data_IF_211854534782
#
_entry.id   IF_211854534782
#
_cell.length_a   1.000
_cell.length_b   1.000
_cell.length_c   1.000
_cell.angle_alpha   90.00
_cell.angle_beta   90.00
_cell.angle_gamma   90.00
#
_symmetry.space_group_name_H-M   'P 1'
#
loop_
_entity.id
_entity.type
_entity.pdbx_description
1 polymer ?
#
# COMPACT_ATOMS: atom_id res chain seq x y z
N UNK A 1 -35.98 -24.48 -59.17
CA UNK A 1 -35.06 -23.83 -59.37
C UNK A 1 -34.85 -22.25 -58.89
N UNK A 2 -35.87 -21.79 -58.08
CA UNK A 2 -35.86 -20.49 -57.44
C UNK A 2 -34.64 -20.68 -56.09
N UNK A 3 -35.13 -21.97 -55.14
CA UNK A 3 -34.16 -21.91 -54.14
C UNK A 3 -32.89 -20.98 -54.13
N UNK A 4 -31.84 -21.77 -55.09
CA UNK A 4 -30.43 -21.58 -55.58
C UNK A 4 -30.53 -20.42 -56.16
N UNK A 5 -30.94 -19.17 -56.52
CA UNK A 5 -31.16 -18.13 -56.50
C UNK A 5 -31.14 -16.94 -55.42
N UNK A 6 -32.38 -18.11 -54.67
CA UNK A 6 -32.08 -17.06 -53.40
C UNK A 6 -30.60 -17.43 -52.29
N UNK A 7 -30.29 -18.99 -52.64
CA UNK A 7 -28.70 -19.01 -51.65
C UNK A 7 -27.87 -17.93 -52.27
N UNK A 8 -27.57 -17.53 -53.81
CA UNK A 8 -26.64 -16.78 -54.27
C UNK A 8 -26.98 -15.29 -54.05
N UNK A 9 -28.28 -15.14 -53.64
CA UNK A 9 -28.46 -13.60 -52.90
C UNK A 9 -27.63 -13.53 -51.88
N UNK A 10 -27.81 -14.14 -50.90
CA UNK A 10 -28.15 -14.30 -49.30
C UNK A 10 -26.26 -14.48 -49.34
N UNK A 11 -25.11 -15.85 -50.25
CA UNK A 11 -23.68 -15.56 -50.30
C UNK A 11 -23.60 -14.39 -50.30
N UNK A 12 -24.32 -13.41 -51.43
CA UNK A 12 -23.46 -11.73 -52.23
C UNK A 12 -23.95 -10.94 -51.19
N UNK A 13 -25.01 -11.42 -50.55
CA UNK A 13 -25.03 -9.72 -49.09
C UNK A 13 -24.68 -10.45 -47.37
N UNK A 14 -24.03 -11.82 -47.74
CA UNK A 14 -23.16 -11.82 -46.77
C UNK A 14 -21.97 -11.82 -46.94
N UNK A 15 -21.15 -11.72 -48.18
CA UNK A 15 -19.59 -11.29 -49.00
C UNK A 15 -19.87 -9.73 -48.89
N UNK A 16 -20.69 -8.94 -49.17
CA UNK A 16 -20.67 -7.57 -48.91
C UNK A 16 -20.49 -7.01 -47.67
N UNK A 17 -21.30 -7.62 -47.02
CA UNK A 17 -21.68 -7.31 -45.24
C UNK A 17 -20.24 -8.10 -44.49
N UNK A 18 -19.51 -9.16 -45.10
CA UNK A 18 -18.33 -9.33 -44.42
C UNK A 18 -17.05 -8.61 -45.06
N UNK A 19 -17.18 -7.67 -46.48
CA UNK A 19 -16.24 -6.83 -46.90
C UNK A 19 -16.93 -5.44 -46.28
N UNK A 20 -17.84 -5.02 -45.74
CA UNK A 20 -18.01 -3.50 -44.95
C UNK A 20 -17.82 -4.10 -43.66
N UNK A 21 -18.08 -5.05 -42.87
CA UNK A 21 -16.92 -5.33 -41.44
C UNK A 21 -15.98 -5.70 -41.23
N UNK A 22 -15.12 -6.01 -42.27
CA UNK A 22 -13.48 -5.81 -42.78
C UNK A 22 -13.11 -4.79 -43.61
N UNK A 23 -14.06 -3.76 -42.97
CA UNK A 23 -13.11 -2.68 -43.60
C UNK A 23 -12.39 -2.27 -42.11
N UNK A 24 -10.79 -2.48 -42.06
CA UNK A 24 -10.25 -2.34 -41.35
C UNK A 24 -10.50 -1.10 -40.20
N UNK A 25 -10.13 -1.68 -38.87
CA UNK A 25 -9.83 -0.48 -37.95
C UNK A 25 -9.06 0.40 -39.15
N UNK A 26 -9.15 1.83 -39.05
CA UNK A 26 -8.41 2.84 -39.44
C UNK A 26 -7.49 3.11 -38.35
N UNK A 27 -6.55 2.26 -38.74
CA UNK A 27 -5.20 2.71 -38.18
C UNK A 27 -5.00 4.11 -38.55
N UNK A 28 -5.67 5.08 -38.13
CA UNK A 28 -5.03 6.22 -37.17
C UNK A 28 -4.05 6.05 -36.24
N UNK A 29 -2.79 5.91 -37.07
CA UNK A 29 -1.35 5.74 -35.96
C UNK A 29 -1.59 6.95 -35.59
N UNK A 30 -2.39 6.85 -34.19
CA UNK A 30 -1.72 7.65 -33.08
C UNK A 30 -0.98 6.17 -32.89
N UNK A 31 0.69 6.77 -32.42
CA UNK A 31 1.59 5.78 -31.74
C UNK A 31 0.65 5.39 -30.50
N UNK A 32 0.50 4.13 -30.12
CA UNK A 32 -0.12 3.77 -28.61
C UNK A 32 1.10 3.91 -28.07
N UNK A 33 1.44 4.59 -27.57
CA UNK A 33 2.24 5.68 -25.90
C UNK A 33 1.50 4.38 -25.18
N UNK A 34 2.43 3.80 -24.33
CA UNK A 34 1.72 2.51 -23.67
C UNK A 34 1.14 3.62 -22.44
N UNK A 35 -0.30 3.13 -22.42
CA UNK A 35 -1.09 4.20 -21.32
C UNK A 35 -0.28 3.77 -20.04
N UNK A 36 -0.13 5.14 -19.09
CA UNK A 36 0.60 4.58 -18.16
C UNK A 36 -0.32 3.73 -17.18
N UNK A 37 0.30 3.16 -16.38
CA UNK A 37 -0.19 1.97 -15.53
C UNK A 37 -0.22 2.25 -13.96
N UNK A 38 -1.83 1.98 -13.62
CA UNK A 38 -2.06 2.58 -12.31
C UNK A 38 -2.57 1.48 -11.65
N UNK A 39 -1.93 0.82 -10.18
CA UNK A 39 -2.46 0.13 -9.39
C UNK A 39 -3.56 0.29 -8.60
N UNK A 40 -4.49 -0.23 -8.34
CA UNK A 40 -5.96 0.12 -7.62
C UNK A 40 -5.87 -1.33 -6.50
N UNK A 41 -5.43 -1.11 -4.62
CA UNK A 41 -5.89 -1.45 -3.62
C UNK A 41 -6.97 -1.64 -2.91
N UNK A 42 -7.18 -2.42 -2.87
CA UNK A 42 -8.39 -2.86 -2.01
C UNK A 42 -8.95 -3.92 -1.25
N UNK A 43 -9.29 -3.88 0.25
CA UNK A 43 -9.00 -4.69 0.74
C UNK A 43 -10.39 -5.71 0.54
N UNK A 44 -11.87 -5.13 0.33
CA UNK A 44 -13.22 -5.64 0.03
C UNK A 44 -13.52 -5.10 -1.19
N UNK A 45 -14.11 -6.14 -2.22
CA UNK A 45 -15.15 -5.48 -3.24
C UNK A 45 -16.40 -5.18 -2.90
N UNK A 46 -16.53 -3.95 -2.06
CA UNK A 46 -17.37 -3.67 -1.82
C UNK A 46 -17.76 -2.08 -3.07
N UNK A 47 -18.42 -2.81 -4.06
CA UNK A 47 -19.09 -1.33 -5.40
C UNK A 47 -18.27 0.01 -5.57
N UNK A 48 -17.28 0.26 -4.77
CA UNK A 48 -16.21 1.64 -5.00
C UNK A 48 -14.76 1.12 -6.01
N UNK A 49 -14.66 -0.23 -6.40
CA UNK A 49 -13.67 -0.12 -7.13
C UNK A 49 -14.01 -0.09 -8.41
N UNK A 50 -15.32 -0.62 -8.55
CA UNK A 50 -15.97 -0.45 -10.22
C UNK A 50 -16.59 0.92 -10.33
N UNK A 51 -17.42 1.56 -9.51
CA UNK A 51 -17.89 2.84 -9.76
C UNK A 51 -16.68 3.85 -10.13
N UNK A 52 -16.04 3.66 -9.84
CA UNK A 52 -14.75 4.49 -10.09
C UNK A 52 -13.83 4.58 -11.19
N UNK A 53 -13.82 3.02 -11.53
CA UNK A 53 -13.70 2.83 -13.01
C UNK A 53 -14.50 2.94 -14.22
N UNK A 54 -15.78 3.50 -13.86
CA UNK A 54 -16.85 3.34 -15.06
C UNK A 54 -17.05 5.07 -15.30
N UNK A 55 -16.11 5.88 -14.59
CA UNK A 55 -16.07 7.50 -14.97
C UNK A 55 -15.28 7.55 -16.09
N UNK A 56 -15.71 7.60 -17.46
CA UNK A 56 -15.03 7.95 -18.68
C UNK A 56 -14.02 8.55 -19.13
N UNK A 57 -13.68 9.58 -17.93
CA UNK A 57 -12.71 10.45 -17.94
C UNK A 57 -11.51 9.40 -17.98
N UNK A 58 -11.10 8.70 -16.76
CA UNK A 58 -9.88 7.79 -16.43
C UNK A 58 -9.21 6.85 -17.20
N UNK A 59 -10.23 6.02 -17.83
CA UNK A 59 -10.01 4.38 -18.84
C UNK A 59 -9.54 5.37 -20.23
N UNK A 60 -9.84 6.36 -20.80
CA UNK A 60 -9.32 6.75 -21.74
C UNK A 60 -7.51 6.86 -21.35
N UNK A 61 -7.09 7.43 -20.55
CA UNK A 61 -5.98 8.27 -19.65
C UNK A 61 -5.04 7.21 -19.50
N UNK A 62 -5.56 6.81 -18.56
CA UNK A 62 -4.55 5.50 -17.74
C UNK A 62 -5.24 3.49 -17.94
N UNK A 63 -3.93 2.95 -17.76
CA UNK A 63 -4.71 1.51 -17.61
C UNK A 63 -4.96 1.45 -15.99
N UNK A 64 -5.93 0.84 -15.73
CA UNK A 64 -6.35 0.50 -13.73
C UNK A 64 -6.07 -0.75 -14.21
N UNK A 65 -5.31 -1.35 -13.17
CA UNK A 65 -5.57 -3.05 -12.63
C UNK A 65 -5.54 -2.98 -11.02
N UNK A 66 -6.24 -4.19 -10.69
CA UNK A 66 -6.79 -3.92 -9.52
C UNK A 66 -6.15 -5.51 -8.90
N UNK A 67 -5.10 -4.98 -7.63
CA UNK A 67 -4.24 -6.10 -7.29
C UNK A 67 -5.33 -7.43 -6.81
N UNK A 68 -6.36 -7.52 -6.31
CA UNK A 68 -6.98 -8.41 -5.93
C UNK A 68 -7.09 -9.80 -6.75
N UNK A 69 -7.64 -8.96 -8.45
CA UNK A 69 -7.62 -9.82 -9.79
C UNK A 69 -6.43 -10.50 -9.71
N UNK A 70 -5.32 -9.61 -9.55
CA UNK A 70 -4.19 -10.60 -9.44
C UNK A 70 -3.75 -11.30 -8.28
N UNK A 71 -4.85 -11.61 -7.73
CA UNK A 71 -4.34 -12.23 -5.83
C UNK A 71 -2.85 -11.35 -5.13
N UNK A 72 -3.08 -10.20 -5.56
CA UNK A 72 -2.14 -9.30 -5.07
C UNK A 72 -0.13 -9.88 -5.36
N UNK A 73 -0.28 -10.31 -6.49
CA UNK A 73 0.71 -10.69 -7.18
C UNK A 73 1.19 -9.74 -8.16
N UNK A 74 1.75 -8.24 -7.37
CA UNK A 74 1.69 -7.32 -8.47
C UNK A 74 3.13 -7.28 -7.94
N UNK A 75 4.09 -6.10 -8.83
CA UNK A 75 5.34 -5.45 -8.98
C UNK A 75 4.86 -4.19 -8.85
N UNK A 76 5.48 -3.17 -7.55
CA UNK A 76 5.02 -1.86 -7.57
C UNK A 76 5.84 -0.99 -8.33
N UNK A 77 6.77 -1.58 -8.83
CA UNK A 77 7.80 -0.77 -9.59
C UNK A 77 6.91 -0.78 -11.12
N UNK A 78 6.57 -1.68 -11.55
CA UNK A 78 5.56 -1.66 -13.13
C UNK A 78 4.52 -0.71 -13.07
N UNK A 79 4.24 0.28 -11.97
CA UNK A 79 3.31 1.22 -12.04
C UNK A 79 3.39 2.21 -11.63
N UNK A 80 2.96 3.75 -12.06
CA UNK A 80 3.30 4.87 -11.92
C UNK A 80 2.93 5.37 -10.89
N UNK A 81 1.60 4.93 -10.58
CA UNK A 81 0.93 5.31 -8.98
C UNK A 81 0.11 4.56 -8.43
N UNK A 82 -0.20 4.63 -7.43
CA UNK A 82 -0.98 3.49 -6.30
C UNK A 82 -2.47 3.92 -6.05
N UNK A 83 -3.40 3.48 -6.27
CA UNK A 83 -4.82 4.23 -5.70
C UNK A 83 -5.24 3.48 -4.63
N UNK A 84 -5.53 3.98 -3.14
CA UNK A 84 -5.71 2.93 -2.13
C UNK A 84 -7.50 3.16 -2.08
N UNK A 85 -8.10 2.07 -1.92
CA UNK A 85 -9.55 1.74 -1.71
C UNK A 85 -9.74 0.95 0.14
N UNK A 86 -10.73 1.48 0.27
CA UNK A 86 -10.90 1.08 1.44
C UNK A 86 -9.97 0.81 3.13
N UNK A 87 -9.86 1.99 3.20
CA UNK A 87 -8.84 2.96 4.28
C UNK A 87 -9.71 2.55 5.33
N UNK A 88 -10.19 1.76 6.27
CA UNK A 88 -10.76 1.76 7.62
C UNK A 88 -9.66 2.67 8.80
N UNK A 89 -10.67 2.82 9.14
CA UNK A 89 -9.74 3.55 10.86
C UNK A 89 -8.51 2.12 11.48
N UNK A 90 -8.97 0.83 11.00
CA UNK A 90 -8.00 0.17 11.58
C UNK A 90 -6.96 0.08 10.65
N UNK A 91 -7.16 0.31 9.09
CA UNK A 91 -5.52 0.30 8.56
C UNK A 91 -5.30 1.40 8.49
N UNK A 92 -6.12 2.89 8.46
CA UNK A 92 -5.09 3.98 8.85
C UNK A 92 -4.11 3.68 9.93
N UNK A 93 -4.16 3.27 10.81
CA UNK A 93 -3.64 2.86 12.38
C UNK A 93 -2.63 2.21 11.74
N UNK A 94 -2.86 1.03 10.93
CA UNK A 94 -1.78 -0.13 11.01
C UNK A 94 -0.51 0.94 9.97
N UNK A 95 -1.37 1.71 8.78
CA UNK A 95 -0.27 2.20 8.00
C UNK A 95 0.59 3.39 8.60
N UNK A 96 0.11 4.15 9.49
CA UNK A 96 0.87 5.06 9.92
C UNK A 96 1.89 4.09 11.36
N UNK A 97 1.45 3.20 11.50
CA UNK A 97 2.14 2.21 12.51
C UNK A 97 3.46 1.54 11.75
N UNK A 98 3.69 1.69 10.47
CA UNK A 98 4.31 0.45 9.72
C UNK A 98 3.89 -0.38 10.05
N UNK A 99 2.67 -1.07 10.17
CA UNK A 99 2.03 -2.48 10.10
C UNK A 99 1.66 -2.88 8.41
N UNK A 100 2.50 -3.83 8.20
CA UNK A 100 1.79 -4.65 7.00
C UNK A 100 1.08 -6.11 7.30
N UNK A 101 0.55 -6.45 8.25
CA UNK A 101 0.06 -7.80 8.21
C UNK A 101 -0.65 -8.50 7.60
N UNK A 102 -1.18 -7.77 6.38
CA UNK A 102 -2.33 -8.01 5.43
C UNK A 102 -1.71 -7.23 4.04
N UNK A 103 -1.46 -8.35 2.71
CA UNK A 103 -0.97 -8.10 1.62
C UNK A 103 -1.08 -6.58 1.11
N UNK A 104 -2.75 -6.43 1.09
CA UNK A 104 -2.99 -5.26 1.16
C UNK A 104 -2.16 -4.00 1.91
N UNK A 105 -2.18 -3.82 2.72
CA UNK A 105 -1.33 -3.37 3.72
C UNK A 105 0.27 -3.12 3.44
N UNK A 106 0.86 -4.80 3.44
CA UNK A 106 2.52 -4.95 2.76
C UNK A 106 2.66 -3.85 1.54
N UNK A 107 1.97 -4.05 0.35
CA UNK A 107 1.86 -3.44 -1.19
C UNK A 107 1.72 -1.91 -0.42
N UNK A 108 0.61 -1.52 0.52
CA UNK A 108 0.68 -0.11 0.25
C UNK A 108 1.74 0.65 1.22
N UNK A 109 2.33 -0.16 2.02
CA UNK A 109 3.34 0.12 2.97
C UNK A 109 4.93 0.19 1.78
N UNK A 110 4.92 -0.57 0.47
CA UNK A 110 6.08 -1.13 -0.17
C UNK A 110 6.00 0.18 -1.12
N UNK A 111 4.55 0.67 -1.96
CA UNK A 111 4.63 1.88 -2.34
C UNK A 111 4.78 3.15 -1.62
N UNK A 112 4.94 3.79 -0.26
CA UNK A 112 5.25 4.86 0.26
C UNK A 112 6.33 4.42 0.63
N UNK A 113 7.50 3.29 0.79
CA UNK A 113 8.69 2.93 0.99
C UNK A 113 9.60 3.58 -0.16
N UNK A 114 9.11 3.24 -1.22
CA UNK A 114 9.76 3.30 -2.54
C UNK A 114 9.27 4.22 -2.93
N UNK A 115 8.87 5.58 -2.53
CA UNK A 115 8.48 6.38 -3.10
C UNK A 115 7.48 6.72 -4.59
N UNK A 116 6.50 5.89 -4.57
CA UNK A 116 5.67 5.90 -5.22
C UNK A 116 4.30 6.49 -5.04
N UNK A 117 3.81 7.70 -6.04
CA UNK A 117 2.71 8.22 -6.24
C UNK A 117 1.48 7.63 -5.25
N UNK A 118 1.19 7.48 -4.39
CA UNK A 118 0.25 7.31 -3.89
C UNK A 118 -1.23 8.08 -3.07
N UNK A 119 -1.77 7.60 -3.71
CA UNK A 119 -3.52 8.42 -3.80
C UNK A 119 -4.61 7.80 -2.93
N UNK A 120 -5.17 8.52 -2.46
CA UNK A 120 -6.17 7.56 -1.40
C UNK A 120 -7.06 9.03 -1.73
N UNK A 121 -8.61 8.53 -2.26
CA UNK A 121 -10.03 9.31 -2.23
C UNK A 121 -10.77 9.34 -1.20
N UNK A 122 -10.71 10.22 -0.92
CA UNK A 122 -11.87 10.99 0.92
C UNK A 122 -12.50 9.94 0.65
N UNK A 123 -13.50 9.49 -0.08
CA UNK A 123 -14.63 8.65 -0.03
C UNK A 123 -14.50 7.39 0.40
N UNK A 124 -13.16 7.04 0.18
CA UNK A 124 -12.64 5.76 0.60
C UNK A 124 -12.03 5.90 2.14
N UNK A 125 -12.34 6.79 3.04
CA UNK A 125 -11.49 7.11 4.16
C UNK A 125 -12.27 6.60 4.93
N UNK A 126 -12.83 5.34 5.84
CA UNK A 126 -14.53 5.09 6.74
C UNK A 126 -14.04 6.61 7.75
N UNK A 127 -12.68 7.24 8.18
CA UNK A 127 -12.91 7.97 9.47
C UNK A 127 -13.97 9.19 8.84
N UNK A 128 -13.92 9.55 7.72
CA UNK A 128 -14.34 10.98 7.35
C UNK A 128 -16.06 10.94 7.57
N UNK A 129 -16.50 9.55 7.75
CA UNK A 129 -17.70 9.04 7.68
C UNK A 129 -18.37 10.25 9.01
N UNK A 130 -17.67 10.09 9.75
CA UNK A 130 -17.60 9.96 11.64
C UNK A 130 -17.72 11.84 12.03
N UNK A 131 -17.27 12.42 10.83
CA UNK A 131 -16.97 13.51 11.01
C UNK A 131 -18.17 14.44 12.19
N UNK A 132 -19.77 14.09 11.83
CA UNK A 132 -20.32 14.98 12.66
C UNK A 132 -20.61 14.44 14.23
N UNK A 133 -20.11 13.21 14.25
CA UNK A 133 -20.73 12.77 15.90
C UNK A 133 -19.34 11.94 16.42
N UNK A 134 -18.67 11.67 15.66
CA UNK A 134 -17.11 11.44 16.89
C UNK A 134 -16.75 12.26 17.59
N UNK A 135 -16.28 11.80 18.79
CA UNK A 135 -15.84 12.49 19.95
C UNK A 135 -14.80 13.66 19.38
N UNK A 136 -14.26 14.82 20.25
CA UNK A 136 -13.36 15.63 19.07
C UNK A 136 -11.75 15.23 19.43
N UNK A 137 -11.56 14.93 20.64
CA UNK A 137 -10.18 14.16 20.71
C UNK A 137 -9.81 13.18 20.33
N UNK A 138 -10.69 12.32 20.01
CA UNK A 138 -10.55 10.97 19.26
C UNK A 138 -9.97 11.18 17.68
N UNK A 139 -11.34 12.09 17.32
CA UNK A 139 -11.25 12.59 15.72
C UNK A 139 -10.09 13.04 15.15
N UNK A 140 -9.21 14.06 16.61
CA UNK A 140 -8.36 15.13 15.98
C UNK A 140 -7.41 14.07 16.19
N UNK A 141 -7.02 13.09 16.88
CA UNK A 141 -5.55 12.05 16.98
C UNK A 141 -5.57 11.63 15.77
N UNK A 142 -6.98 10.82 15.19
CA UNK A 142 -6.77 10.01 13.95
C UNK A 142 -6.74 11.28 12.64
N UNK A 143 -6.65 12.34 12.47
CA UNK A 143 -6.70 13.43 12.05
C UNK A 143 -5.15 13.31 11.51
N UNK A 144 -4.82 13.78 12.60
CA UNK A 144 -3.14 13.93 12.69
C UNK A 144 -1.89 12.74 12.03
N UNK A 145 -2.84 11.57 12.44
CA UNK A 145 -2.76 10.56 11.33
C UNK A 145 -2.41 10.17 9.56
N UNK A 146 -3.88 11.14 9.32
CA UNK A 146 -3.93 11.35 8.26
C UNK A 146 -2.86 12.54 7.48
N UNK A 147 -2.56 13.34 8.26
CA UNK A 147 -1.80 14.43 8.22
C UNK A 147 -0.23 14.02 7.79
N UNK A 148 0.25 13.00 8.78
CA UNK A 148 1.35 12.11 8.81
C UNK A 148 1.54 11.42 7.53
N UNK A 149 0.04 10.75 7.18
CA UNK A 149 0.78 10.35 5.94
C UNK A 149 0.84 11.03 4.76
N UNK A 150 -0.06 12.60 4.89
CA UNK A 150 0.52 13.58 3.86
C UNK A 150 1.88 13.50 3.62
N UNK A 151 2.64 14.10 4.47
CA UNK A 151 3.93 14.07 5.35
C UNK A 151 4.97 13.21 4.56
N UNK A 152 4.19 11.65 4.93
CA UNK A 152 4.78 10.27 3.96
C UNK A 152 5.06 10.62 2.26
N UNK A 153 4.16 11.56 1.67
CA UNK A 153 3.88 11.34 0.42
C UNK A 153 2.74 10.82 -0.06
N UNK A 154 1.80 10.60 0.63
CA UNK A 154 0.01 10.57 0.05
C UNK A 154 -0.45 11.51 -0.34
N UNK A 155 -1.04 11.17 -1.08
CA UNK A 155 -2.31 12.67 -1.92
C UNK A 155 -3.55 12.31 -1.27
N UNK A 156 -4.62 13.20 -0.42
CA UNK A 156 -5.68 12.80 -0.14
C UNK A 156 -6.60 13.37 -1.41
N UNK A 157 -7.54 12.99 -2.10
CA UNK A 157 -8.01 13.60 -2.96
C UNK A 157 -9.35 13.59 -2.97
N UNK A 158 -10.28 14.27 -3.55
CA UNK A 158 -11.83 13.79 -4.12
C UNK A 158 -11.57 13.05 -4.87
N UNK A 159 -12.36 11.48 -5.25
CA UNK A 159 -12.51 11.26 -6.22
C UNK A 159 -12.65 11.82 -7.91
N UNK A 160 -13.02 12.93 -8.20
CA UNK A 160 -13.54 14.14 -9.05
C UNK A 160 -12.09 14.30 -9.52
N UNK A 161 -10.91 14.67 -8.64
CA UNK A 161 -9.97 15.46 -8.95
C UNK A 161 -8.79 14.16 -8.97
N UNK A 162 -8.92 12.87 -8.88
CA UNK A 162 -8.26 11.90 -8.68
C UNK A 162 -6.83 12.18 -10.47
N UNK A 163 -7.45 12.61 -11.50
CA UNK A 163 -7.67 12.26 -12.70
C UNK A 163 -6.62 13.75 -13.15
N UNK A 164 -6.92 14.92 -12.40
CA UNK A 164 -6.39 16.10 -12.42
C UNK A 164 -4.82 15.69 -11.60
N UNK A 165 -5.08 15.33 -10.47
CA UNK A 165 -4.32 14.94 -9.66
C UNK A 165 -2.77 13.86 -10.50
N UNK A 166 -3.33 12.99 -10.69
CA UNK A 166 -2.24 12.13 -11.58
C UNK A 166 -1.74 12.93 -12.70
N UNK A 167 -2.52 13.60 -13.61
CA UNK A 167 -1.86 14.79 -14.86
C UNK A 167 -0.61 15.52 -14.51
N UNK A 168 -1.33 16.32 -12.82
CA UNK A 168 -0.22 17.38 -12.75
C UNK A 168 1.35 16.95 -12.15
N UNK A 169 1.33 15.86 -11.95
CA UNK A 169 2.69 14.92 -11.74
C UNK A 169 3.64 14.58 -12.73
N UNK A 170 3.36 14.65 -13.85
CA UNK A 170 3.95 13.96 -15.21
C UNK A 170 4.80 15.51 -15.52
N UNK A 171 4.18 16.74 -14.88
CA UNK A 171 4.56 18.06 -15.07
C UNK A 171 5.84 18.39 -14.41
N UNK A 172 5.75 17.68 -13.26
CA UNK A 172 6.42 17.68 -12.31
C UNK A 172 7.96 16.97 -12.35
N UNK A 173 8.33 16.24 -13.26
CA UNK A 173 8.89 14.96 -13.09
C UNK A 173 10.09 15.38 -14.43
N UNK A 174 9.73 16.72 -15.08
CA UNK A 174 10.44 17.55 -15.88
C UNK A 174 11.52 18.46 -15.10
N UNK A 175 10.90 18.25 -14.29
CA UNK A 175 11.89 19.47 -12.96
C UNK A 175 12.26 18.92 -11.92
N UNK A 176 13.50 17.72 -12.55
CA UNK A 176 13.99 16.93 -11.65
C UNK A 176 14.13 17.88 -9.94
N UNK A 177 13.70 16.46 -8.96
CA UNK A 177 13.74 17.00 -7.74
C UNK A 177 14.55 15.42 -6.77
N UNK A 178 15.59 15.48 -6.39
CA UNK A 178 16.46 13.99 -5.91
C UNK A 178 15.86 14.11 -4.48
N UNK A 179 15.40 13.27 -3.87
CA UNK A 179 14.80 13.02 -2.32
C UNK A 179 16.06 12.65 -1.81
N UNK A 180 16.36 13.72 -0.71
CA UNK A 180 16.69 13.88 0.85
C UNK A 180 17.36 15.14 0.83
N UNK A 181 16.67 16.24 2.26
CA UNK A 181 16.75 16.45 3.01
C UNK A 181 16.16 17.38 3.61
N UNK A 182 15.36 16.53 4.49
CA UNK A 182 13.94 17.22 5.34
C UNK A 182 15.12 18.05 7.03
N UNK A 183 15.74 18.98 7.11
CA UNK A 183 16.32 19.83 8.17
C UNK A 183 14.80 20.57 9.48
N UNK A 184 14.86 19.52 9.92
CA UNK A 184 13.91 19.77 11.34
C UNK A 184 13.88 21.00 11.76
N UNK A 185 13.54 22.45 11.51
CA UNK A 185 13.49 23.49 12.67
C UNK A 185 12.66 23.21 13.84
N UNK A 186 13.15 23.25 14.76
CA UNK A 186 12.59 22.99 16.24
C UNK A 186 12.39 24.49 16.64
N UNK A 187 11.22 25.04 16.57
CA UNK A 187 10.80 25.62 17.71
C UNK A 187 10.58 25.39 19.26
N UNK A 188 11.21 25.75 19.84
CA UNK A 188 10.89 25.89 21.59
C UNK A 188 10.47 26.87 22.32
N UNK A 189 9.57 26.53 23.39
CA UNK A 189 9.08 27.09 24.90
C UNK A 189 9.24 25.93 25.59
N UNK A 190 9.52 25.81 26.80
CA UNK A 190 9.91 26.13 28.34
C UNK A 190 8.92 26.23 29.46
N UNK A 191 9.18 25.71 29.79
CA UNK A 191 9.91 25.28 31.34
C UNK A 191 9.10 23.83 32.02
N UNK A 192 9.74 23.29 32.89
CA UNK A 192 10.70 23.23 33.96
C UNK A 192 11.39 22.11 34.31
N UNK A 193 12.85 21.44 34.44
CA UNK A 193 13.62 20.71 35.86
C UNK A 193 12.91 19.67 36.11
N UNK A 194 13.45 18.17 36.01
CA UNK A 194 15.13 17.89 36.47
C UNK A 194 14.70 16.44 36.43
N UNK A 195 15.86 15.56 35.40
CA UNK A 195 17.25 15.74 35.65
C UNK A 195 17.73 15.06 34.24
N UNK A 196 19.14 15.85 33.83
CA UNK A 196 19.71 15.18 32.70
C UNK A 196 21.27 14.29 33.48
N UNK A 197 20.68 13.16 32.59
CA UNK A 197 22.17 12.50 32.50
C UNK A 197 22.54 12.00 31.01
N UNK A 198 23.55 13.08 30.35
CA UNK A 198 23.91 13.29 28.83
C UNK A 198 25.13 11.75 29.25
N UNK A 199 25.10 11.64 27.77
CA UNK A 199 26.24 11.02 27.15
C UNK A 199 26.15 9.47 26.78
N UNK A 200 26.25 8.67 25.95
CA UNK A 200 26.80 9.13 24.87
C UNK A 200 25.97 8.31 23.91
N UNK A 201 26.69 8.82 22.53
CA UNK A 201 26.09 7.59 21.17
C UNK A 201 26.56 6.26 21.39
N UNK A 202 25.99 5.43 20.83
CA UNK A 202 26.07 4.50 20.12
C UNK A 202 24.82 3.77 18.87
N UNK A 203 24.93 3.67 18.07
CA UNK A 203 25.20 2.23 17.29
C UNK A 203 23.13 1.71 16.92
N UNK A 204 23.25 1.73 15.98
CA UNK A 204 21.94 0.44 15.89
C UNK A 204 22.85 -1.05 15.43
N UNK A 205 22.41 -1.77 16.61
CA UNK A 205 22.95 -3.18 17.04
C UNK A 205 21.37 -3.90 17.46
N UNK A 206 21.09 -4.58 16.76
CA UNK A 206 20.07 -5.61 16.61
C UNK A 206 20.54 -6.41 18.11
N UNK A 207 19.66 -6.43 19.02
CA UNK A 207 20.01 -6.80 20.48
C UNK A 207 19.86 -8.48 20.19
N UNK A 208 20.68 -9.06 20.30
CA UNK A 208 20.90 -10.15 20.66
C UNK A 208 20.56 -10.50 22.46
N UNK A 209 19.53 -11.16 22.51
CA UNK A 209 19.52 -11.78 24.15
C UNK A 209 19.87 -13.31 24.59
N UNK A 210 20.45 -13.44 25.48
CA UNK A 210 20.81 -14.68 25.91
C UNK A 210 20.04 -14.91 27.08
N UNK A 211 19.62 -16.03 26.56
CA UNK A 211 18.47 -16.82 27.86
C UNK A 211 18.79 -17.86 28.68
N UNK A 212 19.50 -17.73 29.33
CA UNK A 212 20.56 -18.82 30.99
C UNK A 212 19.43 -19.25 31.56
N UNK A 213 18.45 -20.23 30.94
CA UNK A 213 17.80 -20.79 31.96
C UNK A 213 17.49 -22.01 31.31
N UNK A 214 17.04 -23.34 32.46
CA UNK A 214 16.86 -24.40 31.79
C UNK A 214 15.48 -24.69 31.13
N UNK A 215 14.07 -23.96 31.54
CA UNK A 215 13.32 -23.60 30.83
C UNK A 215 12.97 -22.38 30.54
N UNK A 216 12.63 -22.70 28.97
CA UNK A 216 12.29 -21.23 28.15
C UNK A 216 10.71 -21.09 27.89
N UNK A 217 9.92 -20.09 28.88
CA UNK A 217 8.43 -19.87 28.34
C UNK A 217 8.10 -18.69 27.67
N UNK A 218 6.71 -18.65 27.18
CA UNK A 218 6.40 -17.76 26.45
C UNK A 218 6.60 -16.25 26.73
N UNK A 219 6.37 -16.63 28.44
CA UNK A 219 6.71 -14.65 29.08
C UNK A 219 8.35 -14.52 28.87
N UNK A 220 9.02 -15.62 28.86
CA UNK A 220 10.56 -15.18 28.61
C UNK A 220 10.98 -14.93 27.53
N UNK A 221 10.43 -15.35 25.89
CA UNK A 221 10.47 -14.60 24.90
C UNK A 221 9.89 -13.69 24.72
N UNK A 222 8.48 -13.33 25.30
CA UNK A 222 8.09 -11.62 25.24
C UNK A 222 8.54 -10.71 25.78
N UNK A 223 9.01 -11.10 27.50
CA UNK A 223 10.36 -10.01 27.53
C UNK A 223 11.34 -9.65 26.72
N UNK A 224 11.77 -10.76 26.03
CA UNK A 224 13.25 -10.30 25.07
C UNK A 224 12.43 -9.78 23.95
N UNK A 225 11.06 -10.27 23.44
CA UNK A 225 10.63 -9.16 22.36
C UNK A 225 10.17 -7.84 22.62
N UNK A 226 9.65 -7.04 23.59
CA UNK A 226 9.41 -6.32 24.21
C UNK A 226 11.16 -5.50 24.20
N UNK A 227 11.56 -5.97 24.77
CA UNK A 227 13.29 -5.72 24.65
C UNK A 227 14.02 -5.05 23.37
N UNK A 228 13.41 -6.06 22.19
CA UNK A 228 13.17 -5.59 20.74
C UNK A 228 14.35 -6.58 20.14
N UNK A 229 14.41 -7.53 20.98
CA UNK A 229 15.54 -8.86 20.44
C UNK A 229 14.86 -9.53 19.25
N UNK A 230 15.55 -9.59 18.28
CA UNK A 230 15.29 -10.33 16.27
C UNK A 230 15.82 -11.54 16.75
N UNK A 231 17.03 -12.21 17.94
CA UNK A 231 17.45 -13.13 17.98
C UNK A 231 17.76 -13.91 19.49
N UNK A 232 17.02 -14.77 19.84
CA UNK A 232 17.38 -14.92 21.44
C UNK A 232 18.34 -16.19 21.28
N UNK A 233 18.84 -16.19 22.27
CA UNK A 233 20.07 -17.06 22.29
C UNK A 233 19.67 -18.35 23.29
N UNK A 234 19.36 -19.82 23.63
CA UNK A 234 19.41 -20.44 24.53
C UNK A 234 20.28 -21.45 24.69
N UNK A 235 20.42 -21.22 26.23
CA UNK A 235 21.35 -22.60 26.79
C UNK A 235 21.25 -24.31 25.75
N UNK A 236 21.84 -25.01 25.41
CA UNK A 236 21.89 -26.38 24.22
C UNK A 236 20.74 -27.07 25.01
N UNK A 237 21.03 -26.91 26.07
CA UNK A 237 19.90 -28.02 27.19
C UNK A 237 18.53 -27.44 28.00
N UNK A 238 18.59 -26.09 27.34
CA UNK A 238 17.06 -25.62 27.68
C UNK A 238 15.57 -26.14 26.89
N UNK A 239 14.83 -26.50 27.75
CA UNK A 239 13.60 -26.90 27.21
C UNK A 239 12.52 -25.57 27.26
N UNK A 240 12.62 -25.69 25.43
CA UNK A 240 11.47 -24.04 24.85
C UNK A 240 10.35 -25.10 25.35
N UNK A 241 9.40 -24.14 25.55
CA UNK A 241 8.00 -24.84 26.11
C UNK A 241 7.16 -24.45 24.63
N UNK A 242 5.84 -25.30 23.97
CA UNK A 242 5.48 -25.39 22.67
C UNK A 242 4.71 -24.00 22.45
N UNK A 243 4.48 -23.31 23.75
CA UNK A 243 3.81 -21.78 23.89
C UNK A 243 4.81 -20.68 23.33
N UNK A 244 6.04 -21.30 23.74
CA UNK A 244 7.12 -19.99 23.37
C UNK A 244 8.02 -20.40 22.22
N UNK A 245 7.48 -21.25 21.83
CA UNK A 245 8.43 -21.79 20.03
C UNK A 245 6.89 -21.22 18.99
N UNK A 246 5.91 -21.89 19.30
CA UNK A 246 4.65 -20.70 18.56
C UNK A 246 4.96 -19.14 18.87
N UNK A 247 4.76 -18.30 19.93
CA UNK A 247 5.34 -17.27 19.94
C UNK A 247 6.70 -16.40 19.06
N UNK A 248 7.48 -17.06 19.14
CA UNK A 248 8.44 -16.93 18.46
C UNK A 248 8.07 -16.97 16.78
N UNK A 249 7.58 -18.10 16.38
CA UNK A 249 7.17 -18.10 15.07
C UNK A 249 5.95 -17.45 14.58
N UNK A 250 5.12 -16.99 15.18
CA UNK A 250 4.08 -15.88 15.32
C UNK A 250 4.67 -14.30 15.14
N UNK A 251 6.02 -14.26 15.71
CA UNK A 251 6.48 -12.82 15.93
C UNK A 251 7.85 -12.76 15.25
N UNK A 252 8.30 -13.97 14.42
CA UNK A 252 9.13 -13.88 13.79
C UNK A 252 10.96 -13.86 14.56
N UNK A 253 10.60 -14.19 15.81
CA UNK A 253 12.12 -14.47 16.47
C UNK A 253 12.80 -16.01 16.34
N UNK A 254 14.10 -15.52 15.83
CA UNK A 254 15.25 -16.25 15.82
C UNK A 254 15.58 -17.07 16.89
N UNK A 255 14.88 -18.51 17.42
CA UNK A 255 15.99 -19.25 18.12
C UNK A 255 16.69 -19.51 18.20
N UNK A 256 18.37 -19.21 18.00
CA UNK A 256 19.77 -20.11 18.27
C UNK A 256 19.63 -20.72 19.28
N UNK A 257 20.21 -22.12 19.30
CA UNK A 257 20.83 -22.55 20.81
C UNK A 257 22.53 -22.18 20.38
N UNK A 258 22.97 -21.42 21.58
CA UNK A 258 24.32 -21.19 22.01
C UNK A 258 24.75 -22.16 22.48
N UNK A 259 26.00 -23.03 21.59
CA UNK A 259 26.66 -24.55 21.85
C UNK A 259 27.85 -22.98 22.44
N UNK A 260 27.98 -22.81 23.74
CA UNK A 260 29.48 -22.81 23.83
C UNK A 260 29.18 -23.96 24.97
#
# INVERSE_FOLDING_TARGET
MEDKQLVEIILKQVMEKLKSSQAEPKEAGLSEAEKPKVLILSEEHKTCCHEVLEHTDFTQIYQFECAMTMEYNCRIEDYEAVVLFSVSNINLGKLTAGIGDTLYLNLALQAILTGKKVYVPNEAVELFSYQAFAPKAFYSMMLEKIEFLKSCGLTFCELKDLGSALNTLKQEEEMGYSPAQVSFKKQAESKNNQQVHVLQDLKCTKQDVIIDKKVVTESDIKRAWEEGAVTVYTSDKAIISDLAKEFAKNRNILLKRSGL
#
